data_IF_411112845177
#
_entry.id   IF_411112845177
#
_cell.length_a   1.000
_cell.length_b   1.000
_cell.length_c   1.000
_cell.angle_alpha   90.00
_cell.angle_beta   90.00
_cell.angle_gamma   90.00
#
_symmetry.space_group_name_H-M   'P 1'
#
loop_
_entity.id
_entity.type
_entity.pdbx_description
1 polymer ?
#
# COMPACT_ATOMS: atom_id res chain seq x y z
N UNK A 1 -12.16 -12.31 7.20
CA UNK A 1 -11.23 -11.17 8.06
C UNK A 1 -9.51 -11.52 8.32
N UNK A 2 -9.36 -12.32 9.33
CA UNK A 2 -8.09 -12.71 10.01
C UNK A 2 -7.03 -13.05 8.85
N UNK A 3 -6.91 -13.00 7.39
CA UNK A 3 -6.28 -13.18 6.63
C UNK A 3 -6.12 -11.78 5.95
N UNK A 4 -7.06 -11.09 5.52
CA UNK A 4 -7.03 -9.66 5.26
C UNK A 4 -6.14 -8.93 6.21
N UNK A 5 -6.27 -8.71 6.99
CA UNK A 5 -5.35 -8.21 8.39
C UNK A 5 -3.79 -8.96 8.28
N UNK A 6 -3.88 -9.94 8.27
CA UNK A 6 -2.32 -10.26 8.19
C UNK A 6 -1.88 -10.48 6.98
N UNK A 7 -2.56 -9.55 5.61
CA UNK A 7 -1.83 -9.35 4.45
C UNK A 7 -1.19 -8.39 4.94
N UNK A 8 -2.17 -7.47 5.07
CA UNK A 8 -1.89 -6.05 5.78
C UNK A 8 -0.69 -5.49 6.51
N UNK A 9 -0.62 -6.34 7.71
CA UNK A 9 0.25 -6.27 8.90
C UNK A 9 1.23 -6.02 8.81
N UNK A 10 2.03 -6.63 7.32
CA UNK A 10 3.45 -6.77 7.18
C UNK A 10 3.53 -4.72 6.62
N UNK A 11 3.06 -4.55 6.00
CA UNK A 11 2.73 -3.58 5.52
C UNK A 11 2.61 -2.22 6.19
N UNK A 12 1.81 -2.60 6.72
CA UNK A 12 1.45 -1.60 8.25
C UNK A 12 2.52 -1.11 9.10
N UNK A 13 3.70 -2.45 9.66
CA UNK A 13 4.65 -2.23 10.67
C UNK A 13 5.40 -1.58 9.51
N UNK A 14 6.05 -2.12 8.42
CA UNK A 14 6.64 -0.91 7.89
C UNK A 14 6.32 0.69 7.58
N UNK A 15 5.39 1.07 7.38
CA UNK A 15 4.58 2.23 7.37
C UNK A 15 4.67 2.51 8.88
N UNK A 16 5.00 2.22 9.73
CA UNK A 16 5.19 2.63 11.31
C UNK A 16 6.71 3.05 11.53
N UNK A 17 7.36 1.61 10.35
CA UNK A 17 9.15 2.40 10.52
C UNK A 17 9.46 3.70 9.97
N UNK A 18 8.47 5.04 9.53
CA UNK A 18 8.61 5.89 8.95
C UNK A 18 9.50 5.83 7.74
N UNK A 19 10.28 6.63 7.76
CA UNK A 19 11.29 6.62 6.32
C UNK A 19 12.64 6.06 6.28
N UNK A 20 12.36 4.80 7.18
CA UNK A 20 13.73 3.94 7.39
C UNK A 20 14.02 3.05 6.08
N UNK A 21 12.83 2.57 5.33
CA UNK A 21 12.80 2.11 4.32
C UNK A 21 11.92 2.46 3.15
N UNK A 22 11.77 3.51 2.58
CA UNK A 22 10.84 3.35 1.98
C UNK A 22 10.33 3.14 0.67
N UNK A 23 12.04 2.40 0.21
CA UNK A 23 12.03 1.25 -1.13
C UNK A 23 11.48 0.32 -0.93
N UNK A 24 11.45 -0.59 0.33
CA UNK A 24 11.03 -1.67 1.25
C UNK A 24 9.45 -1.14 1.20
N UNK A 25 8.96 -0.12 1.52
CA UNK A 25 7.96 -0.05 1.72
C UNK A 25 6.80 0.06 0.70
N UNK A 26 7.44 0.92 0.02
CA UNK A 26 6.86 0.37 -1.35
C UNK A 26 6.66 -0.50 -2.19
N UNK A 27 7.68 -1.39 -2.27
CA UNK A 27 7.52 -2.76 -2.61
C UNK A 27 6.58 -3.63 -1.88
N UNK A 28 6.26 -3.28 -0.54
CA UNK A 28 5.24 -4.08 0.35
C UNK A 28 4.07 -3.85 -0.31
N UNK A 29 3.65 -2.39 -0.80
CA UNK A 29 2.87 -1.87 -1.15
C UNK A 29 2.38 -3.05 -2.73
N UNK A 30 3.37 -3.14 -3.14
CA UNK A 30 2.73 -3.57 -4.50
C UNK A 30 2.42 -5.33 -4.19
N UNK A 31 3.50 -5.81 -3.68
CA UNK A 31 3.04 -7.11 -2.85
C UNK A 31 2.20 -7.36 -2.01
N UNK A 32 1.05 -6.34 -1.29
CA UNK A 32 0.19 -6.47 -0.58
C UNK A 32 -0.72 -6.48 -1.47
N UNK A 33 -1.08 -5.54 -2.44
CA UNK A 33 -2.21 -5.18 -3.71
C UNK A 33 -2.38 -6.43 -4.09
N UNK A 34 -1.29 -7.39 -4.80
CA UNK A 34 -0.74 -8.67 -5.53
C UNK A 34 -1.65 -9.76 -4.38
N UNK A 35 -1.32 -9.98 -3.20
CA UNK A 35 -1.46 -11.05 -2.05
C UNK A 35 -3.36 -10.63 -1.81
N UNK A 36 -3.65 -9.44 -1.58
CA UNK A 36 -5.11 -8.54 -1.72
C UNK A 36 -6.31 -9.68 -2.88
N UNK A 37 -5.40 -8.93 -4.32
CA UNK A 37 -6.09 -9.59 -5.20
C UNK A 37 -5.93 -11.04 -5.76
N UNK A 38 -5.23 -12.06 -5.16
CA UNK A 38 -5.11 -13.60 -5.27
C UNK A 38 -6.20 -13.80 -4.05
N UNK A 39 -5.95 -13.63 -3.05
CA UNK A 39 -7.34 -13.84 -2.01
C UNK A 39 -8.88 -13.32 -2.48
N UNK A 40 -8.89 -12.44 -2.98
CA UNK A 40 -10.35 -12.23 -3.86
C UNK A 40 -10.34 -13.55 -4.75
N UNK A 41 -9.29 -13.61 -5.77
CA UNK A 41 -9.80 -14.47 -7.00
C UNK A 41 -9.69 -15.90 -6.33
N UNK A 42 -9.19 -16.43 -5.50
CA UNK A 42 -8.74 -18.05 -5.56
C UNK A 42 -9.09 -18.00 -3.49
N UNK A 43 -8.96 -17.20 -2.94
CA UNK A 43 -9.02 -17.21 -1.22
C UNK A 43 -10.26 -17.94 -0.88
N UNK A 44 -11.61 -17.57 -1.68
CA UNK A 44 -13.37 -17.95 -1.01
C UNK A 44 -12.99 -19.21 -0.49
N UNK A 45 -12.73 -20.47 -1.34
CA UNK A 45 -12.94 -22.17 -0.79
C UNK A 45 -12.00 -22.09 0.45
N UNK A 46 -10.92 -21.71 0.46
CA UNK A 46 -9.80 -22.06 1.90
C UNK A 46 -10.78 -20.83 3.07
N UNK A 47 -10.83 -19.97 2.36
CA UNK A 47 -11.91 -19.26 4.22
C UNK A 47 -12.76 -20.30 4.58
N UNK A 48 -14.22 -20.34 3.18
CA UNK A 48 -15.44 -21.12 3.76
C UNK A 48 -15.01 -22.46 4.63
N UNK A 49 -13.86 -23.57 4.02
CA UNK A 49 -13.37 -24.70 4.72
C UNK A 49 -12.44 -24.17 6.22
N UNK A 50 -12.16 -23.33 6.31
CA UNK A 50 -11.68 -23.12 7.82
C UNK A 50 -12.85 -22.27 8.62
N UNK A 51 -13.93 -21.53 8.14
CA UNK A 51 -15.11 -21.43 8.63
C UNK A 51 -15.96 -22.57 9.02
N UNK A 52 -16.06 -23.89 8.03
CA UNK A 52 -17.01 -24.89 8.46
C UNK A 52 -16.24 -25.48 9.25
N UNK A 53 -14.94 -25.95 9.25
CA UNK A 53 -14.43 -26.77 10.30
C UNK A 53 -14.09 -26.11 11.65
N UNK A 54 -14.38 -24.60 11.74
CA UNK A 54 -15.03 -23.75 13.10
C UNK A 54 -16.05 -24.35 13.27
N UNK A 55 -17.05 -23.57 12.68
CA UNK A 55 -18.55 -24.27 12.83
C UNK A 55 -18.99 -25.81 13.65
N UNK A 56 -18.01 -26.92 12.91
CA UNK A 56 -17.97 -28.05 13.45
C UNK A 56 -17.52 -28.60 14.29
N UNK A 57 -16.38 -27.40 14.99
CA UNK A 57 -16.24 -27.72 16.47
C UNK A 57 -16.27 -27.51 17.53
N UNK A 58 -17.15 -26.36 16.96
CA UNK A 58 -18.33 -25.45 17.99
C UNK A 58 -19.85 -25.62 18.17
N UNK A 59 -20.14 -27.01 17.52
CA UNK A 59 -21.44 -27.42 17.24
C UNK A 59 -22.48 -26.11 17.00
N UNK A 60 -21.56 -25.30 16.34
CA UNK A 60 -22.56 -24.22 15.15
C UNK A 60 -22.92 -24.85 14.06
N UNK A 61 -24.40 -24.98 13.54
CA UNK A 61 -25.29 -24.89 12.29
C UNK A 61 -24.93 -24.07 11.32
N UNK A 62 -24.29 -24.75 10.16
CA UNK A 62 -24.10 -24.05 9.02
C UNK A 62 -25.20 -23.90 8.16
N UNK A 63 -25.84 -22.53 7.84
CA UNK A 63 -26.49 -22.38 7.15
C UNK A 63 -26.49 -22.81 5.42
N UNK A 64 -27.48 -23.20 4.95
CA UNK A 64 -27.74 -23.95 3.29
C UNK A 64 -27.48 -22.52 2.62
N UNK A 65 -26.26 -23.15 2.11
CA UNK A 65 -25.56 -21.93 0.92
C UNK A 65 -26.41 -22.04 -0.02
N UNK A 66 -27.04 -22.92 -0.59
CA UNK A 66 -27.51 -22.80 -1.61
C UNK A 66 -29.35 -22.42 -1.40
N UNK A 67 -29.62 -21.93 0.02
CA UNK A 67 -30.65 -21.62 0.08
C UNK A 67 -30.98 -19.72 0.05
N UNK A 68 -32.11 -19.40 -0.32
CA UNK A 68 -32.46 -17.65 -0.67
C UNK A 68 -31.69 -17.03 0.71
N UNK A 69 -30.97 -16.14 0.10
CA UNK A 69 -30.95 -14.90 1.14
C UNK A 69 -31.79 -14.46 1.61
N UNK A 70 -32.48 -14.53 2.64
CA UNK A 70 -33.40 -13.58 3.19
C UNK A 70 -33.33 -12.67 4.06
N UNK A 71 -33.19 -11.13 3.34
CA UNK A 71 -32.84 -9.86 4.67
C UNK A 71 -33.67 -9.38 5.33
N UNK A 72 -33.82 -9.68 6.81
CA UNK A 72 -34.75 -9.97 7.50
C UNK A 72 -35.31 -8.13 7.84
N UNK A 73 -35.32 -7.50 7.09
CA UNK A 73 -36.11 -6.04 7.23
C UNK A 73 -36.65 -6.03 5.62
N UNK A 74 -37.80 -5.37 5.71
CA UNK A 74 -38.83 -4.86 4.94
C UNK A 74 -37.91 -3.43 4.20
N UNK A 75 -38.55 -2.90 3.02
CA UNK A 75 -38.38 -2.19 2.52
C UNK A 75 -37.32 -1.61 1.44
N UNK A 76 -35.58 -2.19 1.35
CA UNK A 76 -34.35 -1.79 0.65
C UNK A 76 -34.11 -2.14 -0.94
N UNK A 77 -34.94 -3.45 -1.14
CA UNK A 77 -34.92 -3.78 -2.43
C UNK A 77 -35.68 -5.09 -3.13
N UNK A 78 -36.77 -4.36 -3.51
CA UNK A 78 -38.01 -5.20 -4.22
C UNK A 78 -37.21 -5.59 -5.88
N UNK A 79 -35.72 -5.79 -5.66
CA UNK A 79 -35.44 -6.09 -6.81
C UNK A 79 -34.31 -7.28 -7.16
N UNK A 80 -34.02 -7.37 -5.60
CA UNK A 80 -32.97 -8.46 -5.44
C UNK A 80 -33.68 -10.22 -5.38
N UNK A 81 -34.28 -10.46 -6.47
CA UNK A 81 -34.79 -11.57 -6.75
C UNK A 81 -33.68 -12.68 -7.11
N UNK A 82 -33.73 -13.61 -6.55
CA UNK A 82 -32.50 -14.65 -6.62
C UNK A 82 -30.76 -14.58 -6.07
N UNK A 83 -30.61 -13.99 -5.05
CA UNK A 83 -29.26 -13.98 -4.56
C UNK A 83 -29.72 -15.32 -3.31
N UNK A 84 -28.46 -15.99 -3.63
CA UNK A 84 -28.05 -16.84 -2.81
C UNK A 84 -27.12 -16.99 -1.26
N UNK A 85 -27.86 -17.57 -0.19
CA UNK A 85 -26.48 -17.42 0.91
C UNK A 85 -25.06 -17.42 0.54
N UNK A 86 -24.74 -18.30 0.08
CA UNK A 86 -23.26 -18.18 -0.76
C UNK A 86 -23.07 -16.89 -1.62
N UNK A 87 -23.68 -15.89 -2.35
CA UNK A 87 -23.79 -15.37 -3.20
C UNK A 87 -23.35 -14.48 -2.06
N UNK A 88 -24.21 -13.68 -0.90
CA UNK A 88 -24.36 -12.39 0.19
C UNK A 88 -23.06 -12.69 0.54
N UNK A 89 -22.48 -13.78 1.51
CA UNK A 89 -21.61 -14.13 2.06
C UNK A 89 -20.40 -13.54 0.94
N UNK A 90 -20.06 -14.38 0.21
CA UNK A 90 -19.00 -14.64 -1.18
C UNK A 90 -19.01 -13.08 -1.47
N UNK A 91 -19.94 -12.21 -1.80
CA UNK A 91 -19.76 -11.51 -3.13
C UNK A 91 -19.76 -9.99 -2.12
N UNK A 92 -20.76 -9.98 -1.58
CA UNK A 92 -21.48 -8.87 -0.41
C UNK A 92 -20.23 -8.36 0.66
N UNK A 93 -20.25 -10.02 0.89
CA UNK A 93 -18.92 -9.71 2.62
C UNK A 93 -17.51 -9.74 1.81
N UNK A 94 -17.12 -11.02 1.89
CA UNK A 94 -15.56 -10.99 1.94
C UNK A 94 -15.00 -10.70 0.32
N UNK A 95 -16.01 -10.50 -0.73
CA UNK A 95 -14.90 -9.43 -1.87
C UNK A 95 -15.38 -8.13 -1.69
N UNK A 96 -16.45 -7.61 -0.99
CA UNK A 96 -16.43 -6.20 -0.66
C UNK A 96 -15.65 -5.85 -0.20
N UNK A 97 -15.23 -6.56 0.95
CA UNK A 97 -14.14 -6.74 1.93
C UNK A 97 -12.56 -6.11 1.65
N UNK A 98 -12.40 -7.00 0.74
CA UNK A 98 -10.85 -7.23 0.20
C UNK A 98 -11.11 -6.23 -0.94
N UNK A 99 -12.04 -6.19 -1.68
CA UNK A 99 -12.18 -4.49 -2.63
C UNK A 99 -11.84 -3.30 -2.09
N UNK A 100 -12.32 -3.28 -1.06
CA UNK A 100 -12.32 -2.10 0.03
C UNK A 100 -10.76 -1.82 0.63
N UNK A 101 -9.86 -2.54 0.78
CA UNK A 101 -8.68 -2.38 1.56
C UNK A 101 -7.62 -2.20 -0.11
N UNK A 102 -8.08 -2.89 -1.51
CA UNK A 102 -7.32 -2.75 -2.52
C UNK A 102 -7.72 -1.12 -3.09
N UNK A 103 -8.97 -0.57 -2.94
CA UNK A 103 -9.73 0.64 -2.65
C UNK A 103 -8.67 1.49 -2.20
N UNK A 104 -8.50 1.28 -0.96
CA UNK A 104 -7.60 2.28 -0.39
C UNK A 104 -6.13 2.37 -0.15
N UNK A 105 -5.95 0.99 -0.70
CA UNK A 105 -4.61 0.62 -1.45
C UNK A 105 -3.99 1.54 -2.38
N UNK A 106 -4.89 1.89 -3.26
CA UNK A 106 -4.45 2.21 -5.08
C UNK A 106 -4.91 3.69 -4.71
N UNK A 107 -6.14 4.28 -3.32
CA UNK A 107 -5.58 5.96 -3.76
C UNK A 107 -5.08 6.40 -2.73
N UNK A 108 -4.56 5.51 -1.43
CA UNK A 108 -3.51 6.22 -1.06
C UNK A 108 -1.98 6.35 -1.48
N UNK A 109 -1.48 5.21 -2.59
CA UNK A 109 -0.72 4.74 -3.24
C UNK A 109 -0.78 4.74 -4.48
N UNK A 110 -1.36 6.07 -4.99
CA UNK A 110 -1.74 6.06 -6.40
C UNK A 110 0.14 5.88 -7.36
N UNK A 111 0.29 5.94 -8.50
CA UNK A 111 1.59 5.52 -9.16
C UNK A 111 2.17 6.75 -8.77
N UNK A 112 1.66 8.14 -9.02
CA UNK A 112 2.17 9.02 -8.44
C UNK A 112 2.73 9.50 -6.96
N UNK A 113 2.26 8.62 -6.50
CA UNK A 113 2.23 9.44 -4.76
C UNK A 113 3.32 7.93 -4.48
N UNK A 114 3.75 7.01 -5.53
CA UNK A 114 4.35 5.62 -5.37
C UNK A 114 6.16 6.31 -5.91
N UNK A 115 5.56 6.84 -6.56
CA UNK A 115 6.56 7.55 -7.34
C UNK A 115 7.52 8.83 -7.28
N UNK A 116 6.83 9.81 -6.84
CA UNK A 116 7.45 10.50 -5.80
C UNK A 116 8.11 10.03 -4.21
N UNK A 117 7.31 9.58 -3.87
CA UNK A 117 8.47 8.53 -2.72
C UNK A 117 9.64 7.62 -3.12
N UNK A 118 9.25 7.35 -4.09
CA UNK A 118 10.68 6.30 -4.58
C UNK A 118 12.01 7.70 -4.99
N UNK A 119 11.11 8.52 -5.41
CA UNK A 119 12.27 9.47 -5.90
C UNK A 119 12.83 10.40 -4.95
N UNK A 120 12.35 10.72 -3.69
CA UNK A 120 12.17 10.61 -2.55
C UNK A 120 13.37 10.25 -1.39
N UNK A 121 13.34 9.01 -1.98
CA UNK A 121 14.81 8.30 -1.69
C UNK A 121 15.99 8.97 -1.58
N UNK A 122 16.07 9.44 -2.84
CA UNK A 122 17.41 9.69 -3.02
C UNK A 122 17.69 11.17 -2.15
N UNK A 123 17.12 11.83 -1.37
CA UNK A 123 17.43 12.70 -0.46
C UNK A 123 17.83 12.05 1.30
N UNK A 124 17.69 10.05 0.91
CA UNK A 124 17.58 9.55 2.28
C UNK A 124 19.70 10.06 2.96
N UNK A 125 19.69 10.76 3.96
CA UNK A 125 21.27 10.87 4.21
C UNK A 125 22.00 9.59 4.77
N UNK A 126 21.42 8.50 5.22
CA UNK A 126 21.64 6.96 5.79
C UNK A 126 22.79 7.08 5.12
N UNK A 127 23.48 5.79 5.59
CA UNK A 127 24.73 5.08 5.31
C UNK A 127 25.62 5.56 4.31
N UNK A 128 25.92 7.21 4.62
CA UNK A 128 26.36 7.80 3.91
C UNK A 128 26.03 8.22 2.81
N UNK A 129 24.40 8.74 2.24
CA UNK A 129 23.76 9.31 1.49
C UNK A 129 24.15 8.15 -0.05
N UNK A 130 24.29 7.09 0.31
CA UNK A 130 24.24 5.53 -0.55
C UNK A 130 23.41 5.75 -1.74
N UNK A 131 21.95 6.44 -1.01
CA UNK A 131 20.87 6.25 -1.89
C UNK A 131 20.76 7.32 -3.08
N UNK A 132 21.78 8.79 -2.54
CA UNK A 132 21.80 9.20 -3.72
C UNK A 132 21.89 9.71 -4.78
N UNK A 133 20.74 9.98 -5.92
CA UNK A 133 20.68 10.28 -7.34
C UNK A 133 20.90 11.53 -7.68
N UNK A 134 21.58 11.73 -8.73
CA UNK A 134 21.14 13.28 -9.27
C UNK A 134 19.84 13.21 -9.77
N UNK A 135 20.15 12.07 -11.00
CA UNK A 135 18.64 11.89 -12.38
C UNK A 135 17.60 11.84 -11.03
N UNK A 136 17.64 11.55 -10.28
CA UNK A 136 16.25 11.34 -9.16
C UNK A 136 16.12 12.30 -8.62
N UNK A 137 16.58 13.14 -8.48
CA UNK A 137 16.35 14.48 -7.30
C UNK A 137 15.39 15.33 -8.60
N UNK A 138 16.39 15.41 -10.19
CA UNK A 138 16.29 16.50 -10.88
C UNK A 138 14.82 16.03 -11.43
N UNK A 139 14.30 14.58 -11.35
CA UNK A 139 13.43 13.91 -12.04
C UNK A 139 12.19 14.16 -10.75
N UNK A 140 12.15 14.54 -9.56
CA UNK A 140 11.44 14.81 -8.58
C UNK A 140 10.89 16.46 -8.72
N UNK A 141 11.90 17.56 -8.98
CA UNK A 141 11.67 18.40 -9.19
C UNK A 141 10.94 18.72 -10.95
N UNK A 142 11.51 18.04 -11.61
CA UNK A 142 10.60 18.36 -12.95
C UNK A 142 9.38 18.18 -12.99
N UNK A 143 8.72 16.72 -12.09
CA UNK A 143 7.86 16.25 -12.50
C UNK A 143 6.79 16.85 -11.10
N UNK A 144 7.10 17.21 -10.06
CA UNK A 144 6.04 17.03 -9.11
C UNK A 144 6.22 18.03 -8.75
N UNK A 145 7.43 19.41 -8.77
CA UNK A 145 7.65 20.60 -8.01
C UNK A 145 7.72 21.67 -9.21
N UNK A 146 7.29 21.56 -10.07
CA UNK A 146 7.68 22.31 -11.55
C UNK A 146 7.35 23.86 -11.25
N UNK A 147 6.28 23.98 -9.97
CA UNK A 147 5.95 25.42 -9.85
C UNK A 147 6.36 25.82 -8.61
N UNK A 148 7.50 25.30 -8.15
CA UNK A 148 8.33 26.31 -7.14
C UNK A 148 10.18 26.00 -6.93
N UNK A 149 10.17 25.83 -8.47
CA UNK A 149 11.54 25.98 -9.44
C UNK A 149 11.22 26.89 -10.73
N UNK A 150 12.41 28.28 -10.94
CA UNK A 150 12.26 28.98 -11.96
C UNK A 150 13.18 27.52 -13.27
N UNK A 151 12.88 27.79 -13.99
CA UNK A 151 13.39 27.16 -15.43
C UNK A 151 15.00 27.32 -15.19
N UNK A 152 15.71 28.43 -14.93
CA UNK A 152 17.39 28.71 -14.55
C UNK A 152 17.52 28.21 -13.16
N UNK A 153 17.04 27.56 -12.14
CA UNK A 153 17.06 26.80 -11.07
C UNK A 153 17.14 25.33 -11.04
N UNK A 154 16.19 24.86 -12.12
CA UNK A 154 15.99 23.73 -12.62
C UNK A 154 17.34 23.23 -13.96
N UNK A 155 18.11 24.22 -14.48
CA UNK A 155 19.30 24.14 -15.31
C UNK A 155 20.17 24.14 -14.33
N UNK A 156 20.74 24.89 -13.26
CA UNK A 156 21.41 25.25 -12.39
C UNK A 156 21.07 23.72 -11.72
N UNK A 157 20.58 23.00 -10.78
CA UNK A 157 20.50 22.17 -10.15
C UNK A 157 21.62 21.47 -10.17
N UNK A 158 21.07 20.25 -11.08
CA UNK A 158 22.37 19.12 -11.36
C UNK A 158 23.65 19.59 -11.33
N UNK A 159 24.10 21.14 -11.48
CA UNK A 159 25.68 21.29 -11.27
C UNK A 159 25.64 21.51 -9.74
N UNK A 160 25.08 21.99 -9.05
CA UNK A 160 24.36 22.12 -7.62
C UNK A 160 24.94 21.06 -6.73
N UNK A 161 24.19 19.45 -7.42
CA UNK A 161 23.96 18.69 -6.46
C UNK A 161 25.36 17.57 -6.84
N UNK A 162 25.76 17.98 -8.35
CA UNK A 162 26.89 17.76 -8.38
C UNK A 162 28.56 18.03 -7.63
N UNK A 163 28.25 19.07 -7.25
CA UNK A 163 29.24 19.89 -5.66
C UNK A 163 28.53 19.49 -4.23
N UNK A 164 27.66 19.04 -4.68
CA UNK A 164 27.03 18.88 -3.15
C UNK A 164 27.42 16.78 -2.80
N UNK A 165 27.43 16.16 -3.87
CA UNK A 165 27.49 14.75 -4.11
C UNK A 165 29.58 14.47 -3.74
N UNK A 166 30.37 15.65 -4.17
CA UNK A 166 32.02 15.41 -3.71
C UNK A 166 31.87 16.00 -2.54
N UNK A 167 31.05 17.05 -1.98
CA UNK A 167 31.30 17.62 -0.53
C UNK A 167 30.91 16.90 0.35
N UNK A 168 29.57 16.70 0.73
CA UNK A 168 29.06 16.38 1.89
C UNK A 168 28.93 14.99 2.51
N UNK A 169 29.69 14.03 1.61
CA UNK A 169 29.48 12.84 2.44
C UNK A 169 31.42 12.84 3.05
N UNK A 170 32.08 13.85 2.61
CA UNK A 170 33.54 13.83 3.29
C UNK A 170 33.19 14.91 4.48
N UNK A 171 32.08 15.49 5.11
CA UNK A 171 32.27 16.59 6.01
C UNK A 171 31.54 16.40 6.90
N UNK A 172 32.19 16.45 8.01
CA UNK A 172 32.25 15.71 9.41
C UNK A 172 30.90 15.94 9.73
N UNK A 173 30.21 17.09 9.38
CA UNK A 173 28.55 17.80 10.39
C UNK A 173 27.88 16.32 9.53
N UNK A 174 27.78 15.80 8.43
CA UNK A 174 26.99 15.47 8.18
C UNK A 174 26.86 13.98 8.02
N UNK A 175 28.09 13.00 8.68
CA UNK A 175 27.98 11.78 8.63
C UNK A 175 27.39 10.95 10.09
N UNK A 176 26.22 11.79 10.36
CA UNK A 176 25.81 11.23 11.57
C UNK A 176 24.53 11.40 11.13
N UNK A 177 23.76 11.92 10.17
CA UNK A 177 22.23 11.70 10.27
C UNK A 177 22.11 10.81 9.49
N UNK A 178 20.41 11.30 10.44
CA UNK A 178 19.53 9.75 10.23
C UNK A 178 18.21 9.84 9.44
N UNK A 179 17.83 11.38 9.62
CA UNK A 179 16.68 11.46 8.89
C UNK A 179 16.96 12.76 8.26
N UNK A 180 15.93 13.31 6.70
CA UNK A 180 16.05 13.93 5.79
C UNK A 180 15.59 15.45 6.69
N UNK A 181 15.10 15.57 7.90
CA UNK A 181 14.93 16.73 8.98
C UNK A 181 16.17 17.30 9.30
N UNK A 182 17.44 16.70 9.40
CA UNK A 182 18.57 16.89 10.63
C UNK A 182 19.19 17.36 9.25
N UNK A 183 19.11 17.47 7.64
CA UNK A 183 19.68 18.46 6.48
C UNK A 183 18.91 20.07 6.51
#
# INVERSE_FOLDING_TARGET
>A
LNRIIGITEILCQALQQKSQDILNAMNLVSTTKALLQKLRQDGWDTFMRNVESFCQRNDIDIPDMSARYKTGTTHFCQQQDYITVEHHYRIDIFNAAVDFQLMELNNRFSEGAIEILILSSALDPRDAYKSFKIDDICNLVEKFYPQDFTERERDLLRCQLEHYELDVPHHQNFQNMSTIFEL
#
